data_IF_749226679336
#
_entry.id   IF_749226679336
#
_cell.length_a   1.000
_cell.length_b   1.000
_cell.length_c   1.000
_cell.angle_alpha   90.00
_cell.angle_beta   90.00
_cell.angle_gamma   90.00
#
_symmetry.space_group_name_H-M   'P 1'
#
loop_
_entity.id
_entity.type
_entity.pdbx_description
1 polymer ?
#
# COMPACT_ATOMS: atom_id res chain seq x y z
N UNK A 1 15.96 -5.82 17.01
CA UNK A 1 14.75 -5.30 17.69
C UNK A 1 13.48 -4.35 16.58
N UNK A 2 14.35 -3.09 16.71
CA UNK A 2 13.71 -2.58 15.96
C UNK A 2 12.74 -2.72 14.43
N UNK A 3 13.63 -3.34 13.67
CA UNK A 3 13.38 -3.80 12.44
C UNK A 3 11.90 -4.99 12.49
N UNK A 4 12.39 -5.91 13.05
CA UNK A 4 11.10 -6.23 13.67
C UNK A 4 9.93 -5.91 13.54
N UNK A 5 9.95 -4.64 14.61
CA UNK A 5 9.05 -4.27 14.84
C UNK A 5 8.16 -3.08 13.70
N UNK A 6 9.18 -2.93 13.06
CA UNK A 6 8.63 -1.65 11.63
C UNK A 6 7.89 -2.91 10.44
N UNK A 7 8.59 -4.02 10.67
CA UNK A 7 8.02 -5.41 9.93
C UNK A 7 7.09 -5.65 10.04
N UNK A 8 6.43 -6.05 11.44
CA UNK A 8 5.00 -6.11 12.27
C UNK A 8 3.86 -5.21 11.66
N UNK A 9 4.22 -4.13 12.19
CA UNK A 9 3.59 -2.36 11.60
C UNK A 9 3.70 -2.32 10.08
N UNK A 10 4.58 -2.69 9.00
CA UNK A 10 4.17 -2.51 7.96
C UNK A 10 3.13 -3.96 7.54
N UNK A 11 3.56 -5.26 7.94
CA UNK A 11 2.45 -6.09 7.52
C UNK A 11 0.88 -6.09 7.83
N UNK A 12 1.08 -5.21 9.05
CA UNK A 12 -0.40 -4.82 9.73
C UNK A 12 -0.64 -3.98 9.12
N UNK A 13 -0.51 -2.87 8.40
CA UNK A 13 -1.47 -1.86 8.03
C UNK A 13 -1.54 -2.41 6.73
N UNK A 14 -0.93 -3.59 5.96
CA UNK A 14 -1.23 -4.03 4.36
C UNK A 14 -2.41 -5.22 5.07
N UNK A 15 -2.47 -5.62 5.76
CA UNK A 15 -3.25 -6.51 6.06
C UNK A 15 -4.54 -6.19 6.52
N UNK A 16 -4.91 -5.16 7.28
CA UNK A 16 -5.88 -4.01 7.59
C UNK A 16 -6.64 -3.95 6.46
N UNK A 17 -5.76 -3.29 5.66
CA UNK A 17 -6.26 -2.41 3.95
C UNK A 17 -6.79 -3.31 3.68
N UNK A 18 -6.35 -4.17 3.20
CA UNK A 18 -6.63 -5.47 2.06
C UNK A 18 -8.19 -6.35 3.24
N UNK A 19 -8.02 -6.54 4.24
CA UNK A 19 -9.30 -6.97 5.09
C UNK A 19 -10.62 -5.88 5.05
N UNK A 20 -10.45 -4.78 4.86
CA UNK A 20 -11.30 -3.58 5.18
C UNK A 20 -11.96 -3.65 3.28
N UNK A 21 -11.20 -3.87 2.01
CA UNK A 21 -11.94 -4.18 1.20
C UNK A 21 -12.43 -5.38 1.17
N UNK A 22 -11.64 -6.77 1.90
CA UNK A 22 -12.57 -8.05 1.32
C UNK A 22 -13.85 -7.43 2.62
N UNK A 23 -14.32 -6.91 3.53
CA UNK A 23 -15.41 -6.27 4.33
C UNK A 23 -16.51 -5.92 3.42
N UNK A 24 -15.93 -5.06 2.16
CA UNK A 24 -16.94 -4.25 1.65
C UNK A 24 -16.65 -2.91 2.43
N UNK A 25 -15.82 -2.46 3.20
CA UNK A 25 -15.94 -1.30 4.02
C UNK A 25 -15.14 -0.25 3.05
N UNK A 26 -14.03 -0.52 2.45
CA UNK A 26 -12.94 0.40 1.25
C UNK A 26 -13.49 -0.50 0.03
N UNK A 27 -12.95 0.92 -1.16
CA UNK A 27 -12.92 0.08 -2.29
C UNK A 27 -11.34 0.02 -2.54
N UNK A 28 -10.53 -0.42 -3.64
CA UNK A 28 -9.80 -0.43 -4.33
C UNK A 28 -8.68 1.23 -4.60
N UNK A 29 -9.43 2.61 -4.90
CA UNK A 29 -9.60 3.55 -4.81
C UNK A 29 -9.61 4.61 -3.58
N UNK A 30 -10.35 4.00 -2.78
CA UNK A 30 -10.16 4.80 -1.25
C UNK A 30 -8.80 5.02 -1.06
N UNK A 31 -9.36 6.53 -0.37
CA UNK A 31 -7.51 7.15 0.14
C UNK A 31 -7.07 6.54 1.11
N UNK A 32 -7.99 6.06 2.38
CA UNK A 32 -7.52 5.07 3.74
C UNK A 32 -6.74 3.66 2.89
N UNK A 33 -6.73 3.31 1.88
CA UNK A 33 -6.68 1.96 1.44
C UNK A 33 -5.16 2.17 0.67
N UNK A 34 -5.25 3.26 -0.27
CA UNK A 34 -3.95 3.30 -0.59
C UNK A 34 -2.98 3.66 0.27
N UNK A 35 -2.90 4.81 1.03
CA UNK A 35 -2.37 5.40 2.12
C UNK A 35 -1.66 4.03 2.91
N UNK A 36 -2.80 3.10 3.57
CA UNK A 36 -2.04 1.82 4.73
C UNK A 36 -0.99 1.53 3.34
N UNK A 37 -1.85 1.06 2.08
CA UNK A 37 -0.88 -0.11 1.24
C UNK A 37 0.63 0.53 1.12
N UNK A 38 0.57 1.62 0.48
CA UNK A 38 1.32 2.38 -0.01
C UNK A 38 2.87 2.36 1.52
N UNK A 39 2.25 2.72 2.80
CA UNK A 39 3.20 2.98 3.75
C UNK A 39 3.22 1.34 4.08
N UNK A 40 2.70 0.52 4.72
CA UNK A 40 2.65 -0.67 4.75
C UNK A 40 3.51 -1.27 3.43
N UNK A 41 3.85 -1.31 2.35
CA UNK A 41 4.59 -1.81 1.69
C UNK A 41 6.11 -1.12 1.60
N UNK A 42 6.20 0.37 2.17
CA UNK A 42 7.29 1.12 2.32
C UNK A 42 8.18 0.54 3.02
N UNK A 43 6.92 0.27 4.29
CA UNK A 43 8.18 -0.34 5.49
C UNK A 43 8.64 -1.66 5.40
N UNK A 44 8.01 -2.53 4.90
CA UNK A 44 8.56 -3.30 4.21
C UNK A 44 9.44 -3.69 3.53
N UNK A 45 9.76 -2.79 2.31
CA UNK A 45 10.71 -2.24 1.83
C UNK A 45 12.21 -2.26 2.34
N UNK A 46 11.89 -1.42 3.50
CA UNK A 46 12.72 -0.77 4.09
C UNK A 46 13.68 -2.31 4.86
N UNK A 47 12.74 -3.05 5.39
CA UNK A 47 13.44 -4.49 5.98
C UNK A 47 13.61 -4.87 4.95
N UNK A 48 12.99 -5.67 3.91
CA UNK A 48 13.46 -6.21 2.77
C UNK A 48 14.94 -5.63 2.36
N UNK A 49 15.25 -4.29 2.50
CA UNK A 49 16.53 -4.18 1.85
C UNK A 49 17.74 -4.39 3.32
N UNK A 50 17.41 -4.42 4.20
CA UNK A 50 18.15 -4.42 5.17
C UNK A 50 18.70 -6.45 5.35
N UNK A 51 17.30 -6.93 5.50
CA UNK A 51 17.32 -8.39 5.25
C UNK A 51 18.48 -8.70 3.39
N UNK A 52 18.38 -8.14 2.79
CA UNK A 52 18.90 -8.96 1.41
C UNK A 52 18.01 -9.21 0.49
N UNK A 53 16.84 -9.47 0.81
CA UNK A 53 15.87 -10.19 0.28
C UNK A 53 15.19 -9.71 -1.38
N UNK A 54 15.91 -10.05 -1.76
CA UNK A 54 16.10 -9.27 -3.64
C UNK A 54 14.34 -9.25 -3.90
N UNK A 55 13.78 -10.42 -3.42
CA UNK A 55 12.76 -10.83 -4.08
C UNK A 55 11.22 -10.19 -3.18
N UNK A 56 12.14 -9.97 -1.81
CA UNK A 56 10.66 -9.41 -1.08
C UNK A 56 11.01 -7.69 -2.11
N UNK A 57 12.20 -7.24 -2.04
CA UNK A 57 12.17 -5.53 -2.52
C UNK A 57 11.78 -5.51 -3.72
N UNK A 58 11.63 -6.63 -4.35
CA UNK A 58 10.99 -6.31 -5.60
C UNK A 58 9.28 -6.44 -5.73
N UNK A 59 9.00 -7.44 -4.87
CA UNK A 59 7.96 -7.01 -4.46
C UNK A 59 6.93 -5.83 -3.77
N UNK A 60 7.80 -5.19 -3.01
CA UNK A 60 7.41 -4.20 -2.06
C UNK A 60 7.40 -2.87 -3.35
N UNK A 61 8.14 -3.00 -4.30
CA UNK A 61 8.04 -1.77 -5.11
C UNK A 61 7.27 -2.11 -6.02
N UNK A 62 6.99 -3.37 -6.31
CA UNK A 62 6.03 -3.48 -7.49
C UNK A 62 4.59 -3.34 -6.72
N UNK A 63 4.20 -3.31 -5.47
CA UNK A 63 2.91 -3.05 -4.60
C UNK A 63 2.92 -1.54 -4.79
N UNK A 64 4.29 -0.52 -4.38
CA UNK A 64 4.11 0.62 -4.11
C UNK A 64 3.93 0.86 -5.71
N UNK A 65 4.24 0.70 -6.88
CA UNK A 65 3.84 0.82 -8.18
C UNK A 65 2.67 1.41 -8.67
N UNK A 66 2.34 -0.20 -8.12
CA UNK A 66 0.73 -0.62 -8.40
C UNK A 66 -0.50 0.78 -8.04
N UNK A 67 -0.11 0.98 -6.54
CA UNK A 67 -0.90 1.87 -5.58
C UNK A 67 -1.35 2.80 -6.02
N UNK A 68 0.05 3.56 -6.37
CA UNK A 68 0.55 4.70 -7.01
C UNK A 68 -0.39 5.23 -8.44
N UNK A 69 -0.67 4.17 -9.50
CA UNK A 69 -1.46 4.24 -10.31
C UNK A 69 -2.67 4.34 -10.03
N UNK A 70 -3.19 3.64 -8.88
CA UNK A 70 -4.82 3.83 -8.11
C UNK A 70 -4.80 4.82 -7.73
N UNK A 71 -4.04 5.28 -7.10
CA UNK A 71 -4.24 7.06 -6.34
C UNK A 71 -4.08 8.09 -7.94
N UNK A 72 -3.33 7.80 -9.09
CA UNK A 72 -3.56 8.72 -9.90
C UNK A 72 -5.00 8.44 -10.71
N UNK A 73 -5.40 7.13 -10.90
CA UNK A 73 -6.86 6.99 -11.71
C UNK A 73 -7.82 7.67 -10.83
N UNK A 74 -7.99 7.51 -9.06
CA UNK A 74 -9.00 8.01 -8.33
C UNK A 74 -8.71 9.68 -8.67
N UNK A 75 -7.49 10.30 -8.81
CA UNK A 75 -7.69 11.78 -8.93
C UNK A 75 -8.62 12.33 -10.10
N UNK A 76 -8.08 10.88 -11.48
CA UNK A 76 -8.71 11.74 -12.44
C UNK A 76 -10.07 11.70 -12.27
N UNK A 77 -10.93 10.54 -11.72
CA UNK A 77 -12.10 10.32 -11.56
C UNK A 77 -13.11 11.12 -10.66
N UNK A 78 -11.77 11.46 -9.98
CA UNK A 78 -12.93 12.57 -9.14
C UNK A 78 -12.74 14.13 -9.80
N UNK A 79 -11.66 14.33 -10.93
CA UNK A 79 -11.72 15.35 -11.74
C UNK A 79 -12.76 15.65 -12.87
N UNK A 80 -13.17 14.85 -13.49
CA UNK A 80 -13.88 13.67 -13.92
C UNK A 80 -15.36 14.15 -13.84
N UNK A 81 -15.84 14.06 -12.62
CA UNK A 81 -17.28 13.83 -11.99
C UNK A 81 -17.12 15.53 -11.17
N UNK A 82 -15.78 16.32 -11.17
CA UNK A 82 -16.39 17.81 -11.03
C UNK A 82 -16.60 18.66 -11.70
N UNK A 83 -16.19 18.17 -13.58
CA UNK A 83 -16.34 19.18 -14.70
C UNK A 83 -17.85 18.49 -15.16
N UNK A 84 -19.17 18.10 -14.14
CA UNK A 84 -20.36 17.87 -14.77
C UNK A 84 -20.90 18.82 -13.82
#
# INVERSE_FOLDING_TARGET
MAMQVISVVGALMVLVAYGLIQAGTWRELDAGYLALNILGSLLLGIVAIEDRRVGFVLLEFAWAGIALVGVARAIRARRAARSL
#
